data_IF_072419257937
#
_entry.id   IF_072419257937
#
_cell.length_a   1.000
_cell.length_b   1.000
_cell.length_c   1.000
_cell.angle_alpha   90.00
_cell.angle_beta   90.00
_cell.angle_gamma   90.00
#
_symmetry.space_group_name_H-M   'P 1'
#
loop_
_entity.id
_entity.type
_entity.pdbx_description
1 polymer ?
#
# COMPACT_ATOMS: atom_id res chain seq x y z
N UNK A 1 -53.35 60.64 8.94
CA UNK A 1 -51.71 60.39 9.29
C UNK A 1 -51.95 59.04 9.57
N UNK A 2 -51.78 58.57 8.39
CA UNK A 2 -51.73 56.82 7.86
C UNK A 2 -50.15 56.87 6.74
N UNK A 3 -49.55 56.40 7.29
CA UNK A 3 -48.99 54.92 6.81
C UNK A 3 -47.21 54.38 7.75
N UNK A 4 -47.30 52.90 7.29
CA UNK A 4 -46.31 52.02 7.82
C UNK A 4 -45.04 51.85 6.85
N UNK A 5 -44.19 51.96 7.45
CA UNK A 5 -42.99 51.20 6.63
C UNK A 5 -42.19 50.25 7.80
N UNK A 6 -42.52 49.26 7.36
CA UNK A 6 -41.69 48.07 7.79
C UNK A 6 -39.90 48.01 7.27
N UNK A 7 -39.09 47.88 8.40
CA UNK A 7 -37.39 47.48 7.98
C UNK A 7 -37.51 46.29 8.08
N UNK A 8 -37.32 45.31 7.58
CA UNK A 8 -37.18 43.80 7.13
C UNK A 8 -35.58 43.97 7.31
N UNK A 9 -35.10 43.54 8.44
CA UNK A 9 -33.66 42.90 8.50
C UNK A 9 -33.77 41.50 7.84
N UNK A 10 -33.07 41.45 6.26
CA UNK A 10 -32.84 40.24 5.56
C UNK A 10 -31.25 39.80 6.18
N UNK A 11 -30.75 38.92 7.27
CA UNK A 11 -29.55 38.55 7.91
C UNK A 11 -29.56 37.81 5.99
N UNK A 12 -28.39 37.83 5.29
CA UNK A 12 -28.50 36.73 4.51
C UNK A 12 -27.19 36.25 5.33
N UNK A 13 -27.35 35.24 5.58
CA UNK A 13 -26.72 33.98 6.06
C UNK A 13 -25.77 32.96 4.33
N UNK A 14 -24.76 33.87 4.07
CA UNK A 14 -24.28 33.00 3.46
C UNK A 14 -23.68 32.07 3.96
N UNK A 15 -23.61 30.87 3.78
CA UNK A 15 -22.61 29.62 3.76
C UNK A 15 -21.36 29.70 2.73
N UNK A 16 -20.28 30.63 2.88
CA UNK A 16 -19.39 30.20 2.23
C UNK A 16 -18.61 29.29 2.83
N UNK A 17 -19.36 27.90 1.71
CA UNK A 17 -18.77 26.90 1.49
C UNK A 17 -17.24 27.22 0.81
N UNK A 18 -16.24 27.14 1.60
CA UNK A 18 -14.92 27.39 1.16
C UNK A 18 -14.42 25.96 0.71
N UNK A 19 -14.67 25.80 -0.55
CA UNK A 19 -14.01 24.99 -1.32
C UNK A 19 -12.57 25.08 -1.28
N UNK A 20 -12.02 24.75 -0.21
CA UNK A 20 -10.44 24.53 0.18
C UNK A 20 -10.22 23.79 -1.03
N UNK A 21 -8.68 24.06 -1.56
CA UNK A 21 -8.18 23.70 -2.81
C UNK A 21 -7.40 22.38 -2.69
N UNK A 22 -8.05 21.12 -3.67
CA UNK A 22 -8.36 19.99 -3.60
C UNK A 22 -7.00 18.94 -2.93
N UNK A 23 -5.79 19.88 -2.75
CA UNK A 23 -4.80 19.25 -1.51
C UNK A 23 -5.22 19.43 -0.75
N UNK A 24 -5.70 20.05 0.42
CA UNK A 24 -6.07 20.61 1.36
C UNK A 24 -7.59 19.33 1.69
N UNK A 25 -7.98 19.34 0.47
CA UNK A 25 -9.35 18.27 0.90
C UNK A 25 -8.64 16.67 0.95
N UNK A 26 -7.53 16.35 -0.10
CA UNK A 26 -6.70 15.11 0.17
C UNK A 26 -6.16 14.80 1.44
N UNK A 27 -5.84 16.19 1.92
CA UNK A 27 -5.14 15.94 3.08
C UNK A 27 -5.81 15.39 4.78
N UNK A 28 -6.92 16.41 4.14
CA UNK A 28 -8.54 16.39 5.51
C UNK A 28 -8.68 14.63 5.42
N UNK A 29 -8.84 13.96 4.76
CA UNK A 29 -9.16 12.55 4.50
C UNK A 29 -7.75 11.52 5.22
N UNK A 30 -6.59 12.22 4.96
CA UNK A 30 -5.47 11.46 4.99
C UNK A 30 -5.77 10.33 6.78
N UNK A 31 -5.77 9.68 7.28
CA UNK A 31 -5.33 9.33 8.53
C UNK A 31 -4.01 10.39 8.89
N UNK A 32 -4.10 10.82 10.24
CA UNK A 32 -2.97 11.29 10.78
C UNK A 32 -1.45 10.62 10.47
N UNK A 33 -1.30 9.59 10.84
CA UNK A 33 0.01 8.98 10.29
C UNK A 33 0.40 8.46 9.49
N UNK A 34 -0.13 8.72 8.09
CA UNK A 34 -0.20 8.63 7.19
C UNK A 34 0.04 10.72 6.45
N UNK A 35 0.11 11.25 6.85
CA UNK A 35 0.04 12.95 6.58
C UNK A 35 1.64 13.24 6.14
N UNK A 36 2.45 12.70 7.16
CA UNK A 36 4.04 13.01 6.96
C UNK A 36 4.62 11.81 6.13
N UNK A 37 4.40 11.03 5.68
CA UNK A 37 4.58 10.10 4.23
C UNK A 37 4.05 10.60 3.24
N UNK A 38 2.95 11.33 2.62
CA UNK A 38 2.00 11.90 1.68
C UNK A 38 2.80 13.19 1.66
N UNK A 39 3.33 14.00 2.69
CA UNK A 39 4.32 15.06 2.70
C UNK A 39 5.39 15.08 2.35
N UNK A 40 6.20 13.80 2.73
CA UNK A 40 7.61 14.05 2.31
C UNK A 40 7.86 13.03 1.40
N UNK A 41 6.91 11.66 0.29
CA UNK A 41 7.19 11.12 -0.50
C UNK A 41 5.98 11.46 -1.75
N UNK A 42 4.39 11.78 -1.66
CA UNK A 42 3.78 11.93 -2.52
C UNK A 42 3.74 13.52 -2.75
N UNK A 43 3.93 14.39 -1.85
CA UNK A 43 3.49 16.17 -2.44
C UNK A 43 5.39 16.63 -2.81
N UNK A 44 6.12 16.20 -1.78
CA UNK A 44 7.46 16.56 -2.09
C UNK A 44 7.95 15.75 -2.91
N UNK A 45 7.89 15.15 -3.72
CA UNK A 45 7.51 14.52 -5.39
C UNK A 45 8.17 15.59 -5.94
N UNK A 46 8.39 16.70 -5.79
CA UNK A 46 8.93 17.88 -6.93
C UNK A 46 10.34 18.75 -6.07
N UNK A 47 10.30 18.58 -4.81
CA UNK A 47 10.64 19.86 -4.14
C UNK A 47 10.60 19.69 -2.91
N UNK A 48 12.53 20.14 -2.35
CA UNK A 48 12.58 19.75 -0.75
C UNK A 48 12.79 18.27 0.09
N UNK A 49 12.96 17.36 -0.55
CA UNK A 49 12.89 16.24 -0.52
C UNK A 49 14.25 15.99 0.37
N UNK A 50 14.03 14.97 1.68
CA UNK A 50 15.25 14.29 2.28
C UNK A 50 16.13 13.91 1.56
N UNK A 51 17.49 14.31 1.63
CA UNK A 51 18.97 13.80 1.47
C UNK A 51 18.87 12.12 1.58
N UNK A 52 19.14 12.03 0.39
CA UNK A 52 19.26 10.39 0.16
C UNK A 52 20.80 9.77 0.31
N UNK A 53 20.49 9.16 1.50
CA UNK A 53 22.26 8.46 2.25
C UNK A 53 22.27 7.05 1.41
N UNK A 54 23.67 6.81 0.84
CA UNK A 54 23.72 5.50 0.86
C UNK A 54 24.47 4.32 1.71
N UNK A 55 24.52 3.13 1.84
CA UNK A 55 25.41 2.21 2.45
C UNK A 55 26.89 2.66 2.36
N UNK A 56 27.86 1.85 3.52
CA UNK A 56 29.05 2.21 3.29
C UNK A 56 29.78 1.23 1.92
N UNK A 57 30.22 1.78 0.62
CA UNK A 57 31.09 1.06 -0.21
C UNK A 57 29.41 0.87 -1.89
N UNK A 58 28.38 0.79 -1.06
CA UNK A 58 26.84 1.04 -1.50
C UNK A 58 26.18 2.09 -2.85
N UNK A 59 25.14 1.85 -2.99
CA UNK A 59 24.47 2.76 -3.70
C UNK A 59 23.25 3.09 -3.34
N UNK A 60 22.51 4.37 -3.11
CA UNK A 60 21.45 4.00 -2.70
C UNK A 60 20.61 5.08 -4.00
N UNK A 61 19.51 4.49 -4.44
CA UNK A 61 18.21 4.93 -5.73
C UNK A 61 17.41 5.38 -4.91
N UNK A 62 17.07 6.88 -5.33
CA UNK A 62 15.03 6.95 -4.71
C UNK A 62 14.44 7.41 -6.72
N UNK A 63 13.47 6.55 -6.92
CA UNK A 63 13.06 6.82 -8.04
C UNK A 63 11.20 7.16 -7.49
N UNK A 64 11.39 8.22 -8.30
CA UNK A 64 9.06 8.54 -8.17
C UNK A 64 8.75 7.98 -9.36
N UNK A 65 7.70 7.59 -9.82
CA UNK A 65 7.00 7.71 -10.98
C UNK A 65 5.60 8.52 -10.79
N UNK A 66 4.75 9.09 -11.75
CA UNK A 66 4.03 9.55 -11.02
C UNK A 66 3.41 9.89 -12.68
N UNK A 67 1.91 9.35 -13.06
CA UNK A 67 1.24 9.66 -13.98
C UNK A 67 0.69 10.81 -14.14
N UNK A 68 0.99 11.75 -15.58
CA UNK A 68 0.53 13.19 -15.69
C UNK A 68 -1.07 13.08 -15.27
N UNK A 69 -1.69 11.86 -16.16
CA UNK A 69 -3.27 12.26 -16.29
C UNK A 69 -3.89 11.32 -14.75
N UNK A 70 -3.23 11.50 -13.38
CA UNK A 70 -3.53 10.82 -12.60
C UNK A 70 -3.50 8.80 -12.37
N UNK A 71 -3.91 8.36 -11.71
CA UNK A 71 -3.15 6.61 -11.78
C UNK A 71 -2.81 6.71 -10.52
N UNK A 72 -1.94 5.83 -10.57
CA UNK A 72 -1.05 4.93 -9.36
C UNK A 72 0.20 5.73 -9.53
N UNK A 73 1.38 6.44 -8.56
CA UNK A 73 2.28 6.57 -8.44
C UNK A 73 2.64 6.07 -7.59
N UNK A 74 4.48 6.15 -7.71
CA UNK A 74 5.27 4.87 -7.11
C UNK A 74 6.01 5.55 -6.91
N UNK A 75 6.68 5.12 -5.19
CA UNK A 75 7.62 5.35 -4.90
C UNK A 75 9.18 4.33 -4.41
N UNK A 76 10.04 4.14 -5.28
CA UNK A 76 11.13 3.11 -5.37
C UNK A 76 11.90 3.54 -4.29
N UNK A 77 12.74 2.75 -3.44
CA UNK A 77 14.19 2.93 -3.00
C UNK A 77 14.43 2.16 -2.73
N UNK A 78 16.07 1.70 -3.98
CA UNK A 78 16.60 0.52 -3.80
C UNK A 78 17.96 0.47 -3.18
N UNK A 79 18.42 0.03 -2.13
CA UNK A 79 19.55 -0.06 -1.44
C UNK A 79 20.69 -1.39 -1.31
N UNK A 80 21.67 -0.97 -1.90
CA UNK A 80 22.39 -2.14 -2.48
C UNK A 80 22.77 -3.02 -1.30
N UNK A 81 22.82 -2.75 0.08
CA UNK A 81 23.82 -3.28 0.62
C UNK A 81 24.87 -3.60 0.52
N UNK A 82 25.84 -4.51 1.28
CA UNK A 82 26.57 -5.31 1.59
C UNK A 82 26.60 -6.19 1.25
N UNK A 83 25.61 -7.60 1.13
CA UNK A 83 25.33 -8.73 1.05
C UNK A 83 23.98 -8.74 -0.16
N UNK A 84 23.33 -8.59 0.65
CA UNK A 84 21.79 -8.44 -0.29
C UNK A 84 21.27 -7.24 -0.50
N UNK A 85 20.55 -6.65 -1.47
CA UNK A 85 20.01 -5.57 -1.52
C UNK A 85 18.24 -5.08 -1.31
N UNK A 86 17.79 -4.41 -0.97
CA UNK A 86 16.78 -4.11 -0.54
C UNK A 86 15.98 -3.35 -1.66
N UNK A 87 14.75 -3.71 -2.07
CA UNK A 87 13.52 -2.48 -2.63
C UNK A 87 12.23 -2.10 -2.25
N UNK A 88 12.75 -0.93 -1.65
CA UNK A 88 10.89 -0.87 -0.71
C UNK A 88 10.22 -0.07 -1.47
N UNK A 89 9.12 -0.15 -1.61
CA UNK A 89 8.11 0.30 -2.47
C UNK A 89 6.48 0.89 -2.05
N UNK A 90 6.55 2.33 -2.28
CA UNK A 90 4.85 2.92 -1.90
C UNK A 90 4.38 3.24 -3.16
N UNK A 91 2.98 2.93 -2.60
CA UNK A 91 2.02 3.10 -4.10
C UNK A 91 0.89 4.35 -3.28
N UNK A 92 0.81 5.08 -4.64
CA UNK A 92 -0.06 5.95 -4.23
C UNK A 92 -1.11 5.97 -5.37
N UNK A 93 -2.59 6.53 -4.99
CA UNK A 93 -3.40 6.81 -6.03
C UNK A 93 -4.04 8.16 -6.22
N UNK A 94 -4.46 8.79 -6.87
CA UNK A 94 -4.56 10.12 -7.46
C UNK A 94 -4.11 10.75 -8.86
N UNK A 95 -4.09 12.13 -8.39
CA UNK A 95 -3.49 13.00 -9.49
C UNK A 95 -2.67 13.93 -8.65
N UNK A 96 -1.98 14.43 -9.58
CA UNK A 96 -1.00 15.77 -9.19
C UNK A 96 -1.92 16.78 -8.78
N UNK A 97 -2.52 17.36 -9.12
CA UNK A 97 -3.49 18.18 -9.54
C UNK A 97 -4.61 18.32 -8.26
N UNK A 98 -5.05 17.52 -7.61
CA UNK A 98 -5.98 17.08 -6.50
C UNK A 98 -5.83 16.43 -5.40
N UNK A 99 -4.34 16.07 -5.65
CA UNK A 99 -3.57 15.24 -4.23
C UNK A 99 -3.52 13.56 -4.65
N UNK A 100 -2.61 12.74 -4.05
CA UNK A 100 -2.04 11.33 -3.75
C UNK A 100 -2.70 11.13 -2.64
N UNK A 101 -3.43 10.18 -2.88
CA UNK A 101 -3.70 9.00 -1.28
C UNK A 101 -2.68 7.88 -1.29
N UNK A 102 -2.18 7.40 0.22
CA UNK A 102 -1.67 6.57 0.45
C UNK A 102 -2.40 5.05 -0.15
N UNK A 103 -1.69 4.17 -0.43
CA UNK A 103 -2.56 2.62 -0.76
C UNK A 103 -1.23 2.06 -0.44
N UNK A 104 -2.58 1.30 1.04
CA UNK A 104 -1.77 0.33 1.72
C UNK A 104 -1.46 0.60 3.25
N UNK A 105 -0.34 0.14 3.68
CA UNK A 105 0.09 0.18 4.75
C UNK A 105 0.98 1.48 5.64
N UNK A 106 1.48 1.95 6.48
CA UNK A 106 2.94 2.52 6.99
C UNK A 106 3.89 2.34 6.43
N UNK A 107 4.25 0.82 6.10
CA UNK A 107 5.48 0.49 5.95
C UNK A 107 5.53 0.59 4.56
N UNK A 108 6.76 0.37 3.80
CA UNK A 108 7.02 -0.14 2.84
C UNK A 108 7.04 -1.26 2.23
N UNK A 109 6.23 -1.58 1.06
CA UNK A 109 6.27 -3.19 0.80
C UNK A 109 7.66 -3.54 0.51
N UNK A 110 8.76 -4.40 1.05
CA UNK A 110 10.01 -4.43 1.08
C UNK A 110 10.39 -5.68 0.25
N UNK A 111 11.08 -5.84 -0.72
CA UNK A 111 11.48 -6.83 -1.31
C UNK A 111 12.83 -7.18 -1.63
N UNK A 112 13.56 -8.40 -1.35
CA UNK A 112 14.82 -8.66 -1.41
C UNK A 112 15.36 -9.18 -3.03
N UNK A 113 15.85 -8.04 -3.91
CA UNK A 113 16.02 -8.32 -5.68
C UNK A 113 17.01 -9.80 -5.48
N UNK A 114 16.94 -10.52 -6.60
CA UNK A 114 17.30 -11.62 -6.94
C UNK A 114 19.25 -11.14 -7.16
N UNK A 115 19.74 -12.02 -7.06
CA UNK A 115 21.28 -11.45 -7.13
C UNK A 115 21.43 -11.01 -8.46
N UNK A 116 21.20 -11.49 -9.79
CA UNK A 116 20.90 -10.59 -10.67
C UNK A 116 20.71 -9.91 -10.97
N UNK A 117 19.59 -9.32 -10.90
CA UNK A 117 19.03 -8.16 -10.93
C UNK A 117 19.62 -6.84 -9.82
N UNK A 118 19.96 -7.59 -8.56
CA UNK A 118 21.21 -6.75 -7.72
C UNK A 118 21.74 -6.28 -8.80
N UNK A 119 22.94 -6.98 -8.88
CA UNK A 119 24.17 -6.89 -9.37
C UNK A 119 23.81 -5.81 -10.76
N UNK A 120 22.39 -6.11 -11.87
CA UNK A 120 22.37 -5.24 -12.86
C UNK A 120 21.81 -3.82 -12.40
N UNK A 121 21.21 -3.26 -11.40
CA UNK A 121 20.52 -2.13 -10.36
C UNK A 121 21.92 -1.46 -9.70
N UNK A 122 22.99 -2.15 -8.88
CA UNK A 122 24.20 -1.17 -8.69
C UNK A 122 25.21 -1.03 -10.12
N UNK A 123 25.26 -1.65 -11.58
CA UNK A 123 25.84 -1.31 -12.25
C UNK A 123 24.94 -0.34 -12.88
N UNK A 124 23.97 0.01 -13.08
CA UNK A 124 22.86 0.77 -13.90
C UNK A 124 22.87 2.38 -12.90
N UNK A 125 22.95 1.86 -11.38
CA UNK A 125 23.29 3.20 -10.50
C UNK A 125 24.54 3.95 -10.33
N UNK A 126 25.56 2.71 -10.81
CA UNK A 126 27.07 3.72 -10.37
C UNK A 126 27.10 4.10 -11.69
N UNK A 127 26.82 3.77 -13.20
CA UNK A 127 26.68 4.61 -14.45
C UNK A 127 26.13 5.78 -14.51
N UNK A 128 24.95 5.79 -13.92
CA UNK A 128 24.23 6.69 -13.68
C UNK A 128 24.42 8.35 -12.77
N UNK A 129 25.07 7.58 -11.73
CA UNK A 129 25.92 8.52 -11.05
C UNK A 129 27.35 8.97 -11.84
N UNK A 130 27.76 8.67 -13.07
CA UNK A 130 29.12 8.61 -13.65
C UNK A 130 28.51 9.82 -15.07
N UNK A 131 26.98 9.03 -15.08
CA UNK A 131 26.97 9.88 -16.19
C UNK A 131 25.76 11.43 -16.21
N UNK A 132 25.71 11.68 -14.59
CA UNK A 132 25.59 13.26 -14.12
C UNK A 132 26.58 14.41 -14.24
N UNK A 133 27.92 13.92 -15.10
CA UNK A 133 29.04 14.96 -15.46
C UNK A 133 28.68 15.48 -16.47
N UNK A 134 28.74 14.73 -17.63
CA UNK A 134 28.61 14.39 -19.12
C UNK A 134 27.20 14.75 -19.40
N UNK A 135 26.54 16.40 -19.33
CA UNK A 135 25.48 16.73 -19.98
C UNK A 135 25.05 16.07 -21.22
N UNK A 136 24.15 15.27 -21.87
CA UNK A 136 23.24 15.20 -23.02
C UNK A 136 23.80 14.16 -23.53
N UNK A 137 23.10 13.31 -23.87
CA UNK A 137 22.75 12.65 -25.41
C UNK A 137 21.46 12.05 -25.21
N UNK A 138 20.31 12.23 -26.48
CA UNK A 138 19.40 12.01 -27.17
C UNK A 138 20.43 10.96 -28.33
N UNK A 139 19.55 10.29 -28.47
CA UNK A 139 17.95 10.25 -28.89
C UNK A 139 17.99 8.57 -29.60
N UNK A 140 16.51 8.19 -29.30
CA UNK A 140 15.61 6.77 -29.95
C UNK A 140 15.64 5.65 -29.73
N UNK A 141 14.49 5.53 -29.23
CA UNK A 141 13.55 4.51 -28.96
C UNK A 141 13.88 2.92 -28.76
N UNK A 142 12.93 2.74 -27.35
CA UNK A 142 12.11 1.35 -27.33
C UNK A 142 11.85 0.53 -26.12
N UNK A 143 10.67 0.79 -25.34
CA UNK A 143 10.11 0.32 -24.70
C UNK A 143 9.42 0.89 -23.44
N UNK A 144 8.04 1.14 -23.60
CA UNK A 144 7.01 2.23 -22.15
C UNK A 144 7.54 1.89 -21.07
N UNK A 145 8.37 2.34 -20.46
CA UNK A 145 8.57 2.23 -19.23
C UNK A 145 7.78 3.33 -18.00
N UNK A 146 7.12 4.41 -18.68
CA UNK A 146 6.15 5.10 -17.83
C UNK A 146 5.04 4.99 -19.90
N UNK A 147 4.08 5.95 -19.25
CA UNK A 147 3.03 6.40 -20.60
C UNK A 147 3.77 7.90 -20.83
N UNK A 148 3.92 8.39 -22.15
CA UNK A 148 3.94 9.44 -22.68
C UNK A 148 3.49 10.98 -22.05
N UNK A 149 4.14 11.22 -21.13
CA UNK A 149 4.20 12.56 -20.60
C UNK A 149 3.91 12.27 -19.05
N UNK A 150 3.88 11.06 -18.57
CA UNK A 150 4.89 10.77 -16.92
C UNK A 150 5.99 11.13 -16.59
N UNK A 151 6.11 11.61 -15.46
CA UNK A 151 6.95 12.04 -14.71
C UNK A 151 7.57 11.13 -14.45
N UNK A 152 9.43 11.11 -14.27
CA UNK A 152 10.23 10.33 -13.52
C UNK A 152 11.25 10.92 -12.74
N UNK A 153 11.19 11.09 -11.35
CA UNK A 153 12.52 11.66 -10.76
C UNK A 153 13.04 10.32 -10.14
N UNK A 154 14.30 10.83 -10.89
CA UNK A 154 15.37 9.60 -10.09
C UNK A 154 16.47 10.50 -9.57
N UNK A 155 16.87 9.72 -8.50
CA UNK A 155 17.90 10.57 -7.76
C UNK A 155 19.07 9.32 -7.26
N UNK A 156 20.22 9.01 -7.85
CA UNK A 156 20.81 8.23 -7.36
C UNK A 156 22.41 8.46 -6.24
N UNK A 157 22.79 8.13 -5.28
CA UNK A 157 23.44 8.03 -4.36
C UNK A 157 24.65 7.54 -3.98
N UNK A 158 26.00 8.08 -4.26
CA UNK A 158 26.96 6.82 -3.07
C UNK A 158 27.60 7.77 -2.03
N UNK A 159 28.65 7.08 -1.25
CA UNK A 159 28.74 7.81 0.15
C UNK A 159 29.85 8.91 -0.38
N UNK A 160 30.10 9.41 -1.73
CA UNK A 160 30.76 10.36 -2.23
C UNK A 160 29.72 11.80 -2.43
N UNK A 161 28.52 11.32 -2.94
CA UNK A 161 27.99 12.64 -3.85
C UNK A 161 26.44 11.79 -4.15
N UNK A 162 25.69 12.91 -4.34
CA UNK A 162 24.43 12.30 -4.62
C UNK A 162 24.25 13.15 -6.15
N UNK A 163 23.06 12.69 -7.14
CA UNK A 163 22.61 13.20 -8.73
C UNK A 163 21.34 13.06 -8.57
N UNK A 164 20.70 14.18 -9.05
CA UNK A 164 19.25 14.02 -9.75
C UNK A 164 19.16 14.50 -10.56
N UNK A 165 18.35 13.46 -11.49
CA UNK A 165 17.82 13.82 -13.04
C UNK A 165 16.27 13.92 -12.61
N UNK A 166 15.75 15.27 -12.69
CA UNK A 166 14.20 15.57 -13.55
C UNK A 166 14.13 15.44 -14.81
N UNK A 167 13.41 14.43 -15.30
CA UNK A 167 13.14 14.58 -16.56
C UNK A 167 11.44 14.28 -16.79
N UNK A 168 10.23 14.50 -17.39
CA UNK A 168 9.49 13.73 -18.27
C UNK A 168 10.09 12.21 -18.57
N UNK A 169 9.53 11.14 -18.10
CA UNK A 169 10.06 9.61 -18.11
C UNK A 169 11.73 9.56 -18.94
N UNK A 170 12.78 9.44 -18.37
CA UNK A 170 13.87 9.65 -19.33
C UNK A 170 13.71 8.30 -20.05
N UNK A 171 13.91 8.20 -21.04
CA UNK A 171 13.93 6.99 -22.10
C UNK A 171 15.15 6.58 -22.43
N UNK A 172 16.40 7.30 -21.96
CA UNK A 172 17.42 6.57 -22.87
C UNK A 172 18.72 6.80 -21.91
N UNK A 173 19.89 6.22 -22.41
CA UNK A 173 21.48 6.33 -21.57
C UNK A 173 20.80 4.98 -20.19
N UNK A 174 21.92 5.28 -19.35
CA UNK A 174 21.64 4.42 -17.91
C UNK A 174 20.66 5.04 -16.71
N UNK A 175 20.52 6.28 -16.73
CA UNK A 175 19.25 6.62 -15.86
C UNK A 175 18.16 5.89 -16.41
N UNK A 176 17.62 6.07 -17.94
CA UNK A 176 16.54 5.47 -18.44
C UNK A 176 16.64 4.02 -17.99
N UNK A 177 17.74 3.40 -18.68
CA UNK A 177 17.69 1.63 -18.06
C UNK A 177 17.32 1.80 -16.47
N UNK A 178 18.41 2.25 -15.66
CA UNK A 178 18.06 2.17 -14.10
C UNK A 178 16.40 2.32 -13.93
N UNK A 179 15.55 3.80 -14.18
CA UNK A 179 14.39 3.67 -14.28
C UNK A 179 13.72 2.48 -14.32
N UNK A 180 13.94 1.99 -15.53
CA UNK A 180 13.19 0.79 -16.09
C UNK A 180 13.23 -0.30 -15.63
N UNK A 181 14.35 -0.75 -14.86
CA UNK A 181 14.78 -1.55 -13.75
C UNK A 181 13.81 -1.60 -12.81
N UNK A 182 14.10 -0.56 -12.29
CA UNK A 182 13.18 -0.46 -10.50
C UNK A 182 11.91 -0.32 -10.97
N UNK A 183 11.24 0.34 -11.91
CA UNK A 183 9.83 0.12 -11.80
C UNK A 183 9.41 -1.12 -12.81
N UNK A 184 9.96 -2.14 -13.49
CA UNK A 184 10.15 -3.65 -13.76
C UNK A 184 9.88 -4.60 -12.34
N UNK A 185 10.97 -4.36 -11.27
CA UNK A 185 11.28 -5.02 -10.25
C UNK A 185 9.73 -4.38 -9.53
N UNK A 186 9.42 -2.82 -9.49
CA UNK A 186 8.05 -2.44 -8.61
C UNK A 186 6.91 -3.24 -8.57
N UNK A 187 6.50 -3.46 -10.15
CA UNK A 187 5.10 -3.68 -10.64
C UNK A 187 4.04 -2.41 -10.37
N UNK A 188 3.15 -3.13 -10.27
CA UNK A 188 1.57 -2.37 -10.20
C UNK A 188 1.64 -0.97 -10.66
N UNK A 189 1.63 -0.76 -12.14
CA UNK A 189 1.64 0.04 -13.02
C UNK A 189 0.32 1.12 -13.11
N UNK A 190 -0.96 0.32 -13.20
CA UNK A 190 -1.70 0.98 -13.04
C UNK A 190 -2.95 0.62 -12.14
N UNK A 191 -4.21 0.73 -12.32
CA UNK A 191 -4.64 0.80 -10.96
C UNK A 191 -5.78 -0.90 -10.60
N UNK A 192 -5.54 -1.47 -12.35
CA UNK A 192 -5.96 -2.50 -12.04
C UNK A 192 -4.94 -3.91 -11.83
N UNK A 193 -3.85 -3.17 -12.00
CA UNK A 193 -2.65 -4.06 -11.35
C UNK A 193 -2.64 -4.08 -10.22
N UNK A 194 -3.16 -3.04 -9.55
CA UNK A 194 -3.01 -2.33 -8.49
C UNK A 194 -4.59 -3.43 -7.21
N UNK A 195 -5.10 -3.10 -7.60
CA UNK A 195 -6.66 -3.78 -7.20
C UNK A 195 -6.50 -5.55 -7.45
N UNK A 196 -5.79 -6.18 -8.33
CA UNK A 196 -5.64 -7.51 -8.27
C UNK A 196 -4.20 -7.98 -7.25
N UNK A 197 -3.48 -6.94 -7.52
CA UNK A 197 -2.63 -7.33 -6.00
C UNK A 197 -2.92 -7.46 -4.75
N UNK A 198 -3.99 -6.60 -4.45
CA UNK A 198 -4.89 -6.26 -2.86
C UNK A 198 -5.68 -7.34 -3.38
N UNK A 199 -6.20 -7.84 -3.96
CA UNK A 199 -7.18 -9.46 -3.71
C UNK A 199 -6.25 -10.53 -3.54
N UNK A 200 -4.67 -10.71 -4.25
CA UNK A 200 -4.00 -11.57 -4.08
C UNK A 200 -4.09 -11.58 -2.53
N UNK A 201 -3.47 -10.47 -2.08
CA UNK A 201 -3.01 -10.53 -0.73
C UNK A 201 -4.18 -10.55 0.16
N UNK A 202 -5.22 -10.24 0.18
CA UNK A 202 -6.67 -10.43 0.94
C UNK A 202 -6.81 -11.98 1.12
N UNK A 203 -6.65 -12.93 -0.85
CA UNK A 203 -6.97 -14.18 -0.30
C UNK A 203 -5.70 -14.77 0.13
N UNK A 204 -4.79 -14.35 0.04
CA UNK A 204 -3.35 -15.19 1.09
C UNK A 204 -3.54 -14.86 2.30
N UNK A 205 -4.20 -13.92 2.87
CA UNK A 205 -3.90 -13.45 4.27
C UNK A 205 -5.46 -14.78 4.65
N UNK A 206 -6.22 -14.76 4.16
CA UNK A 206 -7.39 -15.62 4.53
C UNK A 206 -6.81 -17.10 4.80
N UNK A 207 -6.27 -17.36 3.55
CA UNK A 207 -5.59 -18.89 3.41
C UNK A 207 -4.59 -19.03 4.41
N UNK A 208 -3.74 -18.07 4.75
CA UNK A 208 -2.43 -18.55 6.11
C UNK A 208 -3.36 -18.29 7.10
N UNK A 209 -4.09 -17.35 7.84
CA UNK A 209 -5.32 -17.84 8.59
C UNK A 209 -5.96 -19.42 8.51
N UNK A 210 -6.60 -19.78 7.28
CA UNK A 210 -6.91 -20.81 7.77
C UNK A 210 -5.80 -22.04 8.25
N UNK A 211 -4.81 -22.48 7.16
CA UNK A 211 -3.81 -22.54 7.10
C UNK A 211 -3.40 -22.83 8.37
N UNK A 212 -3.13 -21.93 9.72
CA UNK A 212 -2.92 -21.30 10.79
C UNK A 212 -3.70 -22.51 11.71
N UNK A 213 -4.72 -22.04 11.59
CA UNK A 213 -5.88 -23.15 12.37
C UNK A 213 -5.62 -24.46 12.13
N UNK A 214 -5.48 -25.01 11.09
CA UNK A 214 -4.79 -26.42 10.90
C UNK A 214 -4.14 -26.88 11.33
N UNK A 215 -3.47 -26.59 11.14
CA UNK A 215 -0.98 -26.45 11.80
C UNK A 215 -1.26 -26.37 12.89
N UNK A 216 -1.51 -25.02 13.48
CA UNK A 216 -1.44 -24.77 14.86
C UNK A 216 -2.69 -24.86 15.55
N UNK A 217 -3.55 -24.87 15.43
CA UNK A 217 -4.83 -24.59 16.04
C UNK A 217 -5.71 -23.55 15.64
N UNK A 218 -6.96 -23.81 16.07
CA UNK A 218 -8.01 -22.48 15.67
C UNK A 218 -7.34 -21.20 17.17
N UNK A 219 -6.89 -21.55 18.36
CA UNK A 219 -6.78 -20.52 18.94
C UNK A 219 -5.61 -20.00 18.82
N UNK A 220 -4.60 -20.40 18.34
CA UNK A 220 -3.16 -19.81 17.46
C UNK A 220 -3.78 -18.69 16.36
N UNK A 221 -4.27 -19.45 15.22
CA UNK A 221 -5.10 -18.92 14.42
C UNK A 221 -5.47 -17.44 14.69
N UNK A 222 -6.85 -17.60 15.86
CA UNK A 222 -7.60 -16.56 16.18
C UNK A 222 -6.49 -15.08 16.90
N UNK A 223 -6.13 -15.78 17.61
CA UNK A 223 -4.32 -15.31 18.50
C UNK A 223 -3.92 -13.94 17.39
N UNK A 224 -3.39 -14.77 16.28
CA UNK A 224 -2.62 -14.18 15.12
C UNK A 224 -3.08 -13.02 14.21
N UNK A 225 -4.45 -13.45 14.23
CA UNK A 225 -5.18 -12.58 12.93
C UNK A 225 -6.31 -12.14 13.32
N UNK A 226 -6.64 -12.08 14.77
CA UNK A 226 -7.35 -10.95 15.30
C UNK A 226 -6.99 -9.34 15.07
N UNK A 227 -7.17 -8.06 14.62
CA UNK A 227 -7.18 -7.49 15.06
C UNK A 227 -7.09 -7.05 16.36
N UNK A 228 -6.55 -6.25 17.40
CA UNK A 228 -6.59 -5.51 18.62
C UNK A 228 -8.42 -5.37 19.10
N UNK A 229 -8.67 -4.80 18.19
CA UNK A 229 -9.95 -3.94 17.87
C UNK A 229 -11.54 -4.71 17.73
N UNK A 230 -10.73 -6.26 16.69
CA UNK A 230 -11.14 -6.84 15.98
C UNK A 230 -12.28 -7.79 16.87
N UNK A 231 -13.42 -8.36 15.75
CA UNK A 231 -14.97 -8.83 16.64
C UNK A 231 -15.17 -10.05 15.27
N UNK A 232 -16.02 -10.97 16.58
CA UNK A 232 -16.38 -12.57 15.91
C UNK A 232 -17.57 -12.35 16.07
N UNK A 233 -18.58 -12.73 14.94
CA UNK A 233 -19.79 -13.07 15.08
C UNK A 233 -20.24 -14.73 14.76
N UNK A 234 -20.68 -15.50 16.00
CA UNK A 234 -21.29 -16.52 15.83
C UNK A 234 -22.98 -16.70 14.96
N UNK A 235 -23.46 -17.25 14.90
CA UNK A 235 -24.57 -17.99 14.91
C UNK A 235 -25.11 -18.10 16.22
N UNK A 236 -26.66 -17.47 16.50
CA UNK A 236 -27.10 -17.43 17.59
C UNK A 236 -26.46 -17.21 18.85
N UNK A 237 -24.88 -16.64 18.45
CA UNK A 237 -24.55 -16.68 19.93
C UNK A 237 -23.99 -14.69 20.05
N UNK A 238 -23.60 -14.01 21.32
CA UNK A 238 -23.18 -12.72 21.19
C UNK A 238 -22.43 -12.54 20.98
N UNK A 239 -21.72 -10.91 20.05
CA UNK A 239 -20.59 -10.70 19.42
C UNK A 239 -19.49 -10.62 20.55
N UNK A 240 -18.57 -11.19 20.23
CA UNK A 240 -17.07 -10.85 20.99
C UNK A 240 -16.17 -10.05 20.44
N UNK A 241 -16.08 -8.93 21.22
CA UNK A 241 -14.81 -7.73 20.70
C UNK A 241 -13.76 -8.02 21.20
N UNK A 242 -12.81 -7.40 20.79
CA UNK A 242 -11.26 -7.23 20.92
C UNK A 242 -10.33 -8.35 20.71
N UNK A 243 -9.67 -8.47 20.60
CA UNK A 243 -8.30 -9.77 20.79
C UNK A 243 -8.39 -10.56 21.77
N UNK A 244 -8.39 -10.05 22.73
CA UNK A 244 -7.79 -10.91 24.65
C UNK A 244 -9.13 -11.80 24.56
N UNK A 245 -10.61 -11.31 23.93
CA UNK A 245 -12.08 -11.77 24.34
C UNK A 245 -12.27 -12.93 23.69
N UNK A 246 -11.52 -12.52 21.73
CA UNK A 246 -11.67 -13.79 21.50
C UNK A 246 -10.50 -14.97 21.63
N UNK A 247 -9.70 -14.64 22.05
CA UNK A 247 -8.70 -15.59 22.62
C UNK A 247 -9.15 -16.39 23.73
N UNK A 248 -9.64 -15.96 24.49
CA UNK A 248 -10.32 -16.70 26.04
C UNK A 248 -11.53 -16.88 25.00
N UNK A 249 -12.16 -16.71 24.19
CA UNK A 249 -13.24 -17.74 23.71
C UNK A 249 -13.14 -19.10 23.35
N UNK A 250 -11.74 -18.84 22.15
CA UNK A 250 -11.14 -20.08 21.65
C UNK A 250 -9.98 -21.11 22.37
N UNK A 251 -10.08 -20.53 23.96
CA UNK A 251 -8.62 -20.80 24.41
C UNK A 251 -8.95 -22.48 25.03
N UNK A 252 -10.67 -22.86 25.19
CA UNK A 252 -10.73 -24.32 25.36
C UNK A 252 -11.34 -24.80 24.11
N UNK A 253 -10.69 -24.67 22.80
CA UNK A 253 -11.23 -25.03 21.89
C UNK A 253 -10.31 -26.45 21.90
N UNK A 254 -11.57 -27.48 21.76
CA UNK A 254 -11.22 -29.31 21.33
C UNK A 254 -10.05 -29.17 20.40
N UNK A 255 -8.97 -29.71 20.85
CA UNK A 255 -7.56 -29.85 20.12
C UNK A 255 -7.86 -31.21 18.89
N UNK A 256 -9.14 -31.89 18.93
CA UNK A 256 -9.24 -32.77 17.99
C UNK A 256 -10.33 -32.46 17.33
N UNK A 257 -11.19 -31.30 17.20
CA UNK A 257 -11.59 -30.40 16.34
C UNK A 257 -10.81 -29.50 14.72
N UNK A 258 -11.46 -30.02 14.04
CA UNK A 258 -10.78 -29.23 12.94
C UNK A 258 -11.62 -28.08 12.19
N UNK A 259 -11.28 -27.09 12.05
CA UNK A 259 -12.19 -25.67 11.67
C UNK A 259 -11.13 -25.80 10.37
N UNK A 260 -11.53 -25.21 9.68
CA UNK A 260 -11.33 -24.74 7.63
C UNK A 260 -12.46 -24.04 7.04
N UNK A 261 -11.08 -23.34 6.35
CA UNK A 261 -12.72 -22.59 5.32
C UNK A 261 -11.52 -22.19 4.22
N UNK A 262 -12.63 -21.96 3.24
CA UNK A 262 -11.98 -21.86 1.85
C UNK A 262 -12.10 -20.35 1.10
N UNK A 263 -11.38 -19.47 1.19
CA UNK A 263 -12.10 -18.12 0.02
C UNK A 263 -12.76 -18.18 -1.31
N UNK A 264 -14.24 -18.17 -1.41
CA UNK A 264 -14.44 -17.98 -2.89
C UNK A 264 -14.18 -17.02 -3.60
N UNK A 265 -14.27 -15.76 -2.96
CA UNK A 265 -13.76 -14.66 -3.58
C UNK A 265 -13.34 -13.65 -2.72
N UNK A 266 -13.06 -12.48 -2.91
CA UNK A 266 -12.56 -11.20 -2.35
C UNK A 266 -12.73 -10.13 -2.82
N UNK A 267 -12.75 -9.22 -1.71
CA UNK A 267 -12.38 -7.10 -2.58
C UNK A 267 -11.41 -6.68 -1.60
N UNK A 268 -11.17 -5.54 -1.99
CA UNK A 268 -10.50 -4.75 -1.03
C UNK A 268 -10.39 -2.93 -1.67
N UNK A 269 -10.86 -2.35 -0.62
CA UNK A 269 -10.69 -0.81 -0.81
C UNK A 269 -9.92 -0.22 -1.63
N UNK A 270 -10.06 0.71 -2.14
CA UNK A 270 -10.06 1.72 -3.45
C UNK A 270 -8.26 2.44 -2.64
N UNK A 271 -8.08 2.36 -1.18
CA UNK A 271 -7.17 2.71 -0.40
C UNK A 271 -6.29 1.66 -0.44
N UNK A 272 -6.63 0.24 -0.16
CA UNK A 272 -5.77 -0.96 -0.21
C UNK A 272 -4.86 -1.08 1.67
N UNK A 273 -6.09 -0.39 2.17
CA UNK A 273 -5.91 -0.65 3.67
C UNK A 273 -6.98 -1.16 4.54
N UNK A 274 -8.00 -1.48 3.47
CA UNK A 274 -9.28 -2.82 3.89
C UNK A 274 -9.78 -3.42 3.20
N UNK A 275 -9.81 -4.50 3.32
CA UNK A 275 -10.88 -5.53 2.32
C UNK A 275 -11.55 -6.66 2.81
N UNK A 276 -12.66 -7.36 2.18
CA UNK A 276 -13.06 -8.81 2.61
C UNK A 276 -12.81 -10.01 1.81
N UNK A 277 -12.52 -11.37 2.79
CA UNK A 277 -13.13 -12.17 1.71
C UNK A 277 -14.47 -13.10 1.83
N UNK A 278 -14.72 -13.98 1.34
CA UNK A 278 -16.23 -14.62 2.08
C UNK A 278 -16.09 -16.39 1.20
N UNK A 279 -16.62 -17.23 1.52
CA UNK A 279 -16.09 -18.73 1.13
C UNK A 279 -16.99 -19.64 2.11
N UNK A 280 -16.24 -20.83 2.55
CA UNK A 280 -17.37 -21.78 2.46
C UNK A 280 -16.50 -22.18 4.40
N UNK A 281 -17.07 -22.14 5.15
CA UNK A 281 -16.24 -22.77 6.60
C UNK A 281 -16.81 -24.53 6.42
N UNK A 282 -15.46 -25.18 7.25
CA UNK A 282 -16.03 -26.70 7.55
C UNK A 282 -15.84 -27.00 9.23
N UNK A 283 -16.86 -28.06 9.87
CA UNK A 283 -15.83 -28.19 10.94
C UNK A 283 -15.95 -29.63 11.39
N UNK A 284 -14.97 -30.10 11.43
CA UNK A 284 -15.04 -31.76 11.36
C UNK A 284 -14.33 -32.23 13.13
N UNK A 285 -15.31 -32.79 13.90
CA UNK A 285 -15.18 -33.34 15.33
C UNK A 285 -15.18 -34.58 15.40
N UNK A 286 -14.44 -35.52 16.07
CA UNK A 286 -14.46 -37.02 16.58
C UNK A 286 -16.03 -37.49 17.04
N UNK A 287 -16.45 -38.04 15.90
CA UNK A 287 -17.77 -38.71 16.40
C UNK A 287 -18.90 -37.97 16.15
N UNK A 288 -18.86 -36.63 15.44
CA UNK A 288 -19.85 -35.79 14.94
C UNK A 288 -19.72 -36.05 12.72
N UNK A 289 -20.91 -36.03 12.45
CA UNK A 289 -20.99 -35.48 11.23
C UNK A 289 -20.32 -33.82 11.35
N UNK A 290 -19.44 -33.43 9.83
CA UNK A 290 -18.68 -32.67 9.47
C UNK A 290 -20.34 -31.74 9.21
N UNK A 291 -19.95 -30.11 10.00
CA UNK A 291 -20.81 -28.87 9.83
C UNK A 291 -19.98 -27.91 8.71
N UNK A 292 -21.09 -27.45 8.38
CA UNK A 292 -20.87 -26.73 7.39
C UNK A 292 -21.32 -25.01 7.12
N UNK A 293 -20.63 -24.06 6.54
CA UNK A 293 -21.27 -22.70 6.32
C UNK A 293 -20.82 -22.00 5.47
N UNK A 294 -21.54 -20.56 5.62
CA UNK A 294 -20.55 -19.24 4.65
C UNK A 294 -20.22 -18.86 6.14
N UNK A 295 -19.13 -18.01 5.44
CA UNK A 295 -18.18 -16.66 6.05
C UNK A 295 -17.89 -15.49 5.41
N UNK A 296 -17.72 -14.55 6.33
CA UNK A 296 -17.01 -13.41 6.04
C UNK A 296 -16.12 -12.64 6.91
N UNK A 297 -15.19 -12.96 6.60
CA UNK A 297 -13.79 -12.09 6.92
C UNK A 297 -13.40 -10.78 6.18
N UNK A 298 -13.63 -9.62 7.43
CA UNK A 298 -13.28 -8.19 7.39
C UNK A 298 -11.74 -7.94 7.44
N UNK A 299 -11.09 -7.48 7.02
CA UNK A 299 -9.89 -7.14 6.89
C UNK A 299 -9.26 -5.82 7.04
N UNK A 300 -8.70 -5.45 7.82
CA UNK A 300 -7.90 -4.53 7.62
C UNK A 300 -6.21 -4.59 7.84
N UNK A 301 -5.15 -3.43 7.28
CA UNK A 301 -3.55 -3.32 7.51
C UNK A 301 -3.81 -3.05 8.39
N UNK A 302 -2.63 -3.67 9.07
CA UNK A 302 -1.86 -2.93 10.98
C UNK A 302 -0.78 -1.86 9.77
N UNK A 303 -0.48 -1.01 11.29
CA UNK A 303 0.88 -0.33 10.92
C UNK A 303 1.85 -0.89 10.10
N UNK A 304 2.20 -2.56 10.11
CA UNK A 304 3.48 -3.25 9.83
C UNK A 304 3.19 -3.40 8.50
N UNK A 305 1.88 -3.49 7.41
CA UNK A 305 1.51 -3.98 6.83
C UNK A 305 0.83 -5.00 6.60
N UNK A 306 0.48 -5.59 7.84
CA UNK A 306 0.19 -7.27 8.05
C UNK A 306 -1.39 -7.05 7.89
N UNK A 307 -2.02 -8.18 7.51
CA UNK A 307 -3.72 -8.30 7.37
C UNK A 307 -4.13 -8.74 8.53
N UNK A 308 -4.98 -7.78 9.48
CA UNK A 308 -5.91 -8.28 10.49
C UNK A 308 -7.42 -8.96 10.16
N UNK A 309 -7.76 -9.43 10.84
CA UNK A 309 -9.48 -9.34 10.76
C UNK A 309 -10.40 -8.53 11.73
N UNK A 310 -10.64 -7.54 11.03
CA UNK A 310 -11.25 -6.54 11.98
C UNK A 310 -12.80 -6.93 12.61
N UNK A 311 -13.38 -8.28 11.46
CA UNK A 311 -14.55 -8.96 11.77
C UNK A 311 -14.79 -10.13 11.14
N UNK A 312 -15.01 -11.02 11.94
CA UNK A 312 -15.14 -12.59 11.27
C UNK A 312 -16.53 -13.06 11.58
N UNK A 313 -17.21 -13.35 10.42
CA UNK A 313 -18.57 -13.58 10.57
C UNK A 313 -19.03 -15.18 9.81
N UNK A 314 -19.26 -15.49 10.62
CA UNK A 314 -19.78 -17.49 10.24
C UNK A 314 -21.06 -17.94 10.95
N UNK A 315 -21.76 -18.20 9.89
CA UNK A 315 -23.71 -18.80 9.98
C UNK A 315 -23.57 -19.69 10.24
#
# INVERSE_FOLDING_TARGET
>A
MHNRLFAAFALMAGALFSIAPAMAQSNARTPEWARGILANDAEAMRVNRPNLVAPEGGVAVRLTIAPAQGGVARLVRYNSGAERGDIGLRRFTGHLRNGWTLWGGEDPVTTTPAPALKAQLDRLARTALSAGLMGGEGNDLGAATCVDGDYAWLEVADSARAVTFERRCATSGAAGALIKALSDAAGSRDEEELYQSGLAEIVGADNAFSKTARDQGVPAAMATFAAEDGRVFLSRAPMIAGRENIERQYASWDAQSLLQWEPAGADISARGDMGFSWGRWTLTREGAEPASGNYVSVWRRDGEGEWRFLANIGN
#
